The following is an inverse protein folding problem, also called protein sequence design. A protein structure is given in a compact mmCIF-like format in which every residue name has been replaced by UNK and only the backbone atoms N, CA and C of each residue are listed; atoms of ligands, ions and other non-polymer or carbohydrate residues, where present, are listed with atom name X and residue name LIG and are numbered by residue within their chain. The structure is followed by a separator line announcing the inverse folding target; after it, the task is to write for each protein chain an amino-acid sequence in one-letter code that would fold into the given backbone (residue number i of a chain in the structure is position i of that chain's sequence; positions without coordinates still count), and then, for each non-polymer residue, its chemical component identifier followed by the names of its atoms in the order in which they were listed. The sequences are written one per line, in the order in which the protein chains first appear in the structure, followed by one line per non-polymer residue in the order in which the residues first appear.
data_IF_727081205812
#
_entry.id   IF_727081205812
#
_cell.length_a   1.000
_cell.length_b   1.000
_cell.length_c   1.000
_cell.angle_alpha   90.00
_cell.angle_beta   90.00
_cell.angle_gamma   90.00
#
_symmetry.space_group_name_H-M   'P 1'
#
loop_
_entity.id
_entity.type
_entity.pdbx_description
1 polymer ?
#
# COMPACT_ATOMS: atom_id res chain seq x y z
N UNK A 1 5.30 -45.63 -10.37
CA UNK A 1 5.70 -44.22 -10.37
C UNK A 1 4.50 -43.22 -10.38
N UNK A 2 3.05 -43.11 -9.77
CA UNK A 2 1.92 -42.77 -10.13
C UNK A 2 2.26 -40.86 -9.85
N UNK A 3 2.30 -40.27 -10.62
CA UNK A 3 2.49 -38.58 -10.56
C UNK A 3 1.24 -38.57 -10.09
N UNK A 4 0.71 -37.80 -9.24
CA UNK A 4 -0.50 -37.39 -8.54
C UNK A 4 -0.12 -35.98 -9.12
N UNK A 5 -1.22 -35.55 -10.60
CA UNK A 5 -1.35 -34.60 -11.04
C UNK A 5 -2.48 -34.24 -10.22
N UNK A 6 -1.98 -32.70 -9.69
CA UNK A 6 -2.60 -32.05 -8.89
C UNK A 6 -3.69 -31.12 -8.48
N UNK A 7 -4.73 -31.52 -8.08
CA UNK A 7 -5.73 -31.46 -8.68
C UNK A 7 -6.03 -29.50 -8.23
N UNK A 8 -6.49 -28.64 -8.90
CA UNK A 8 -6.62 -27.52 -8.56
C UNK A 8 -7.71 -27.23 -7.62
N UNK A 9 -6.84 -26.92 -6.62
CA UNK A 9 -8.22 -26.83 -5.57
C UNK A 9 -8.73 -25.70 -5.66
N UNK A 10 -10.12 -25.86 -5.58
CA UNK A 10 -11.34 -25.02 -6.02
C UNK A 10 -11.16 -24.00 -4.62
N UNK A 11 -11.35 -22.61 -4.99
CA UNK A 11 -11.15 -21.23 -4.54
C UNK A 11 -12.22 -21.24 -3.75
N UNK A 12 -11.36 -20.97 -2.28
CA UNK A 12 -12.26 -20.68 -0.98
C UNK A 12 -13.33 -19.46 -0.73
N UNK A 13 -14.44 -19.23 -1.61
CA UNK A 13 -14.70 -17.84 -1.69
C UNK A 13 -15.03 -17.31 -0.21
N UNK A 14 -15.05 -17.79 0.97
CA UNK A 14 -15.52 -17.18 2.38
C UNK A 14 -13.88 -16.17 2.82
N UNK A 15 -12.97 -17.03 2.34
CA UNK A 15 -11.71 -17.21 3.01
C UNK A 15 -11.26 -15.46 1.55
N UNK A 16 -11.58 -16.12 0.29
CA UNK A 16 -10.71 -14.34 -0.57
C UNK A 16 -11.47 -13.24 0.15
N UNK A 17 -13.30 -12.89 0.32
CA UNK A 17 -13.72 -11.90 0.60
C UNK A 17 -13.05 -11.23 1.68
N UNK A 18 -13.44 -12.19 2.75
CA UNK A 18 -12.41 -11.84 3.95
C UNK A 18 -10.43 -11.59 3.83
N UNK A 19 -10.20 -12.21 3.35
CA UNK A 19 -8.35 -11.67 2.72
C UNK A 19 -8.91 -10.53 2.44
N UNK A 20 -9.34 -10.48 1.55
CA UNK A 20 -9.22 -9.36 0.43
C UNK A 20 -9.17 -7.81 1.08
N UNK A 21 -10.04 -7.19 1.78
CA UNK A 21 -9.27 -5.96 2.59
C UNK A 21 -7.88 -5.91 3.27
N UNK A 22 -7.84 -7.05 3.91
CA UNK A 22 -6.46 -6.57 4.82
C UNK A 22 -5.71 -6.95 3.92
N UNK A 23 -5.43 -7.66 2.82
CA UNK A 23 -4.27 -7.91 2.13
C UNK A 23 -4.38 -6.44 0.99
N UNK A 24 -5.28 -6.16 0.59
CA UNK A 24 -4.92 -4.51 -0.07
C UNK A 24 -4.02 -3.73 0.62
N UNK A 25 -5.20 -3.45 1.56
CA UNK A 25 -4.64 -2.30 2.71
C UNK A 25 -2.88 -2.71 2.99
N UNK A 26 -2.79 -3.67 3.33
CA UNK A 26 -0.93 -4.64 3.29
C UNK A 26 -0.41 -4.08 2.21
N UNK A 27 -0.99 -4.22 1.25
CA UNK A 27 -0.16 -4.11 0.14
C UNK A 27 0.45 -2.70 -0.35
N UNK A 28 -0.70 -1.98 0.14
CA UNK A 28 -0.25 -0.32 -0.14
C UNK A 28 0.77 0.58 1.24
N UNK A 29 0.57 -0.59 1.78
CA UNK A 29 1.54 -0.33 2.97
C UNK A 29 3.05 -0.47 2.54
N UNK A 30 3.20 -1.82 2.50
CA UNK A 30 4.82 -2.32 1.60
C UNK A 30 4.83 -1.52 0.28
N UNK A 31 4.40 -1.38 -0.71
CA UNK A 31 4.51 -0.46 -1.24
C UNK A 31 4.84 1.25 -0.66
N UNK A 32 4.44 1.64 0.12
CA UNK A 32 4.98 3.29 0.88
C UNK A 32 6.05 2.71 1.37
N UNK A 33 6.44 1.33 2.11
CA UNK A 33 8.00 0.73 2.79
C UNK A 33 8.90 1.04 1.49
N UNK A 34 8.29 0.37 0.41
CA UNK A 34 9.73 0.70 -0.70
C UNK A 34 9.62 2.04 -1.25
N UNK A 35 8.87 2.46 -1.18
CA UNK A 35 8.80 3.76 -2.28
C UNK A 35 9.68 4.88 -0.68
N UNK A 36 9.62 4.54 0.91
CA UNK A 36 10.76 5.21 1.35
C UNK A 36 11.96 5.13 1.54
N UNK A 37 11.93 3.45 1.45
CA UNK A 37 13.31 2.92 1.22
C UNK A 37 14.16 3.54 0.02
N UNK A 38 13.17 3.70 -1.13
CA UNK A 38 14.31 4.15 -2.71
C UNK A 38 14.35 5.72 -2.09
N UNK A 39 13.52 6.83 -1.61
CA UNK A 39 13.66 8.51 -1.20
C UNK A 39 14.95 8.35 -0.25
N UNK A 40 14.74 7.70 0.73
CA UNK A 40 16.19 7.24 2.07
C UNK A 40 17.70 7.08 0.96
N UNK A 41 17.34 6.41 0.07
CA UNK A 41 18.42 5.99 -0.97
C UNK A 41 19.14 7.15 -1.72
N UNK A 42 17.53 7.71 -2.53
CA UNK A 42 18.00 8.92 -2.64
C UNK A 42 18.74 10.32 -2.17
N UNK A 43 17.96 10.65 -1.25
CA UNK A 43 18.90 11.21 -0.22
C UNK A 43 20.25 10.98 0.40
N UNK A 44 20.71 9.70 0.29
CA UNK A 44 21.58 8.77 0.85
C UNK A 44 21.78 8.63 2.57
N UNK A 45 20.94 8.55 2.82
CA UNK A 45 20.55 7.96 4.38
C UNK A 45 20.38 6.59 4.46
N UNK A 46 20.66 5.48 5.58
CA UNK A 46 20.29 4.32 5.59
C UNK A 46 19.24 4.24 6.12
N UNK A 47 18.11 2.97 5.85
CA UNK A 47 17.29 2.74 5.77
C UNK A 47 16.97 1.51 6.64
N UNK A 48 15.99 1.06 7.36
CA UNK A 48 15.68 -0.32 8.20
C UNK A 48 14.14 0.10 8.02
N UNK A 49 13.48 -1.18 7.65
CA UNK A 49 12.10 -1.30 7.89
C UNK A 49 11.90 -2.44 8.64
N UNK A 50 10.29 -2.63 9.45
CA UNK A 50 9.60 -3.61 10.20
C UNK A 50 8.35 -3.41 9.84
N UNK A 51 7.70 -3.53 8.67
CA UNK A 51 6.00 -3.20 8.11
C UNK A 51 5.98 -1.84 8.61
N UNK A 52 5.35 -1.26 9.52
CA UNK A 52 4.81 -0.04 9.27
C UNK A 52 6.10 1.08 10.17
N UNK A 53 7.14 0.00 10.68
CA UNK A 53 8.21 0.88 11.50
C UNK A 53 9.30 1.28 10.35
N UNK A 54 10.23 2.26 11.02
CA UNK A 54 10.64 3.01 10.01
C UNK A 54 12.21 3.28 10.83
N UNK A 55 13.19 3.19 10.45
CA UNK A 55 14.84 3.44 11.29
C UNK A 55 15.41 3.63 10.30
N UNK A 56 16.76 4.99 11.03
CA UNK A 56 17.93 5.72 10.29
C UNK A 56 18.66 5.87 11.51
N UNK A 57 19.97 6.53 11.17
CA UNK A 57 20.92 6.53 12.20
C UNK A 57 20.18 7.91 12.96
N UNK A 58 20.08 8.42 14.29
CA UNK A 58 19.46 9.00 14.87
C UNK A 58 19.75 11.51 14.37
N UNK A 59 21.16 10.88 13.61
CA UNK A 59 21.43 12.60 13.09
C UNK A 59 20.49 12.50 11.59
N UNK A 60 19.90 11.58 10.98
CA UNK A 60 19.07 11.12 9.88
C UNK A 60 17.56 11.17 10.28
N UNK A 61 17.39 11.27 11.18
CA UNK A 61 15.56 11.39 11.68
C UNK A 61 14.92 11.77 11.09
N UNK A 62 15.35 13.50 11.00
CA UNK A 62 14.35 14.40 10.61
C UNK A 62 14.63 14.56 8.82
N UNK A 63 15.30 13.66 8.65
CA UNK A 63 14.98 13.64 6.76
C UNK A 63 14.30 12.31 6.08
N UNK A 64 14.60 10.97 7.18
CA UNK A 64 13.66 9.81 7.37
C UNK A 64 12.30 10.37 7.17
N UNK A 65 11.52 11.29 8.19
CA UNK A 65 10.46 11.66 8.51
C UNK A 65 10.02 12.50 7.25
N UNK A 66 10.57 13.11 6.81
CA UNK A 66 10.46 14.10 5.87
C UNK A 66 9.90 12.84 4.30
N UNK A 67 10.78 12.00 4.15
CA UNK A 67 11.04 11.25 3.09
C UNK A 67 9.31 10.11 3.26
N UNK A 68 9.05 10.07 4.56
CA UNK A 68 8.15 9.39 4.96
C UNK A 68 6.50 10.01 4.45
N UNK A 69 6.50 10.80 5.09
CA UNK A 69 5.58 11.57 4.72
C UNK A 69 4.85 12.31 3.05
N UNK A 70 6.26 12.33 2.34
CA UNK A 70 6.23 13.10 1.24
C UNK A 70 6.04 11.30 0.35
N UNK A 71 6.48 10.10 0.50
CA UNK A 71 5.87 9.40 0.18
C UNK A 71 4.62 8.60 0.28
N UNK A 72 4.04 9.05 1.29
CA UNK A 72 2.95 9.24 1.97
C UNK A 72 1.78 9.76 0.92
N UNK A 73 2.43 10.80 0.89
CA UNK A 73 0.97 11.87 0.02
C UNK A 73 1.54 11.29 -1.29
N UNK A 74 2.51 11.48 -1.76
CA UNK A 74 2.90 10.84 -3.37
C UNK A 74 2.11 9.38 -3.52
N UNK A 75 2.04 8.13 -3.10
CA UNK A 75 1.31 7.07 -3.07
C UNK A 75 -0.41 7.36 -3.35
N UNK A 76 -0.88 8.20 -1.72
CA UNK A 76 -2.41 8.06 -1.79
C UNK A 76 -3.09 9.34 -2.56
N UNK A 77 -2.06 10.70 -2.92
CA UNK A 77 -2.51 10.92 -4.19
C UNK A 77 -2.72 10.11 -5.86
N UNK A 78 -2.65 9.00 -5.86
CA UNK A 78 -2.57 8.35 -6.94
C UNK A 78 -4.08 7.64 -6.97
N UNK A 79 -4.99 7.45 -7.86
CA UNK A 79 -6.38 6.97 -7.75
C UNK A 79 -6.77 5.34 -7.55
N UNK A 80 -6.31 5.28 -6.59
CA UNK A 80 -5.56 3.70 -6.39
C UNK A 80 -7.29 3.00 -6.95
N UNK A 81 -8.15 3.60 -5.49
CA UNK A 81 -9.18 2.65 -5.61
C UNK A 81 -10.11 2.52 -7.40
N UNK A 82 -9.94 3.81 -8.00
CA UNK A 82 -10.47 3.88 -9.11
C UNK A 82 -9.75 3.15 -9.88
N UNK A 83 -8.54 2.63 -10.10
CA UNK A 83 -7.65 1.90 -11.04
C UNK A 83 -7.78 0.35 -10.64
N UNK A 84 -8.07 0.03 -9.38
CA UNK A 84 -8.01 -1.40 -8.83
C UNK A 84 -10.26 -1.34 -9.13
N UNK A 85 -11.32 -0.33 -9.14
CA UNK A 85 -12.01 -0.77 -9.95
C UNK A 85 -12.14 -1.02 -11.51
N UNK A 86 -11.40 -0.24 -11.98
CA UNK A 86 -11.57 -0.46 -13.18
C UNK A 86 -10.83 -1.78 -13.55
N UNK A 87 -9.70 -2.30 -13.08
CA UNK A 87 -8.68 -3.61 -12.94
C UNK A 87 -10.14 -5.11 -12.37
N UNK A 88 -10.92 -4.12 -11.41
CA UNK A 88 -12.09 -5.79 -11.53
C UNK A 88 -13.10 -5.56 -12.69
N UNK A 89 -13.51 -4.34 -12.64
CA UNK A 89 -14.21 -4.31 -14.07
C UNK A 89 -13.85 -4.84 -15.41
N UNK A 90 -12.79 -5.19 -15.44
CA UNK A 90 -11.97 -5.61 -16.84
C UNK A 90 -12.18 -7.49 -16.20
N UNK A 91 -11.40 -7.68 -15.57
CA UNK A 91 -11.15 -9.05 -15.11
C UNK A 91 -12.23 -9.77 -14.78
N UNK A 92 -13.56 -9.22 -14.06
CA UNK A 92 -14.68 -9.87 -13.65
C UNK A 92 -15.75 -9.68 -15.14
N UNK A 93 -15.14 -9.43 -16.17
CA UNK A 93 -15.77 -9.68 -17.18
C UNK A 93 -17.36 -9.41 -17.20
N UNK A 94 -18.11 -8.18 -16.49
CA UNK A 94 -19.18 -8.11 -16.28
C UNK A 94 -20.22 -8.40 -15.68
N UNK A 95 -19.49 -8.86 -14.90
CA UNK A 95 -20.36 -9.28 -12.97
C UNK A 95 -20.23 -7.53 -12.27
N UNK A 96 -21.38 -7.44 -11.85
CA UNK A 96 -21.92 -6.15 -10.79
C UNK A 96 -20.26 -6.21 -9.91
N UNK A 97 -19.67 -4.78 -10.36
CA UNK A 97 -18.57 -4.35 -9.45
C UNK A 97 -19.66 -3.18 -8.64
N UNK A 98 -19.40 -3.12 -7.13
CA UNK A 98 -19.87 -1.71 -7.22
C UNK A 98 -19.58 -0.43 -7.29
N UNK A 99 -20.31 0.56 -6.79
CA UNK A 99 -19.31 1.84 -7.35
C UNK A 99 -18.73 2.24 -6.37
N UNK A 100 -17.72 3.06 -6.79
CA UNK A 100 -16.52 3.92 -5.89
C UNK A 100 -17.17 4.62 -4.96
N UNK A 101 -17.05 4.41 -3.50
CA UNK A 101 -16.97 4.93 -2.55
C UNK A 101 -16.90 6.91 -3.10
N UNK A 102 -17.77 7.74 -2.48
CA UNK A 102 -17.34 9.17 -2.17
C UNK A 102 -15.98 9.79 -1.67
N UNK A 103 -15.30 10.49 -2.27
CA UNK A 103 -14.05 10.65 -1.50
C UNK A 103 -14.39 11.86 -0.75
N UNK A 104 -13.91 11.81 0.24
CA UNK A 104 -14.11 13.08 1.46
C UNK A 104 -13.29 14.55 1.11
N UNK A 105 -13.20 15.52 2.22
CA UNK A 105 -12.83 16.41 1.54
C UNK A 105 -11.34 17.20 2.31
N UNK A 106 -10.92 15.61 2.75
CA UNK A 106 -9.27 15.50 3.20
C UNK A 106 -8.20 16.06 2.10
N UNK A 107 -7.56 17.23 2.43
CA UNK A 107 -6.05 17.59 1.53
C UNK A 107 -5.11 16.69 2.16
N UNK A 108 -4.45 15.91 1.64
CA UNK A 108 -3.20 15.02 1.77
C UNK A 108 -2.16 16.19 2.02
N UNK A 109 -2.46 17.26 1.40
CA UNK A 109 -0.82 18.28 1.55
C UNK A 109 -0.47 18.08 3.20
N UNK A 110 -1.66 18.08 4.28
CA UNK A 110 -1.59 18.67 5.70
C UNK A 110 -0.78 16.90 6.40
N UNK A 111 -0.55 16.09 5.82
CA UNK A 111 0.38 14.81 6.25
C UNK A 111 1.85 15.20 6.55
N UNK A 112 2.05 16.00 5.32
CA UNK A 112 3.64 16.70 5.44
C UNK A 112 3.92 17.79 6.44
N UNK A 113 2.97 18.01 7.21
CA UNK A 113 2.97 18.63 8.59
C UNK A 113 3.26 18.15 9.51
N UNK A 114 2.16 16.70 9.49
CA UNK A 114 1.56 16.22 11.13
C UNK A 114 2.90 15.83 11.21
N UNK A 115 2.86 16.08 12.90
CA UNK A 115 3.92 15.43 13.45
C UNK A 115 3.97 13.87 13.99
N UNK A 116 2.96 13.64 14.14
CA UNK A 116 2.36 12.04 14.54
C UNK A 116 2.13 11.19 13.83
N UNK A 117 1.94 11.57 12.24
CA UNK A 117 1.63 10.62 11.58
C UNK A 117 2.14 9.06 11.23
N UNK A 118 4.32 9.75 11.73
CA UNK A 118 4.56 8.57 11.95
C UNK A 118 6.07 8.98 12.94
N UNK A 119 5.89 8.47 14.26
CA UNK A 119 6.81 8.47 15.11
C UNK A 119 8.24 7.66 16.06
#
# INVERSE_FOLDING_TARGET
ISLNHGEARSVQKAKQRMGFPPNFIHSLDATHMMMVAEGCGEEGITFAGVHDSFWTHPCDAPVLNRVIRSKFKELHEQPILRDLHADLCIRLGGREVPPLPQQGELDLSQVLDSPYIFN
#
